data_IF_039561603365
#
_entry.id   IF_039561603365
#
_cell.length_a   1.000
_cell.length_b   1.000
_cell.length_c   1.000
_cell.angle_alpha   90.00
_cell.angle_beta   90.00
_cell.angle_gamma   90.00
#
_symmetry.space_group_name_H-M   'P 1'
#
loop_
_entity.id
_entity.type
_entity.pdbx_description
1 polymer ?
#
# COMPACT_ATOMS: atom_id res chain seq x y z
N UNK A 1 17.86 -25.35 -13.88
CA UNK A 1 16.85 -24.68 -12.86
C UNK A 1 16.70 -23.03 -12.71
N UNK A 2 17.82 -22.43 -12.24
CA UNK A 2 17.95 -21.14 -11.87
C UNK A 2 17.35 -20.42 -13.44
N UNK A 3 17.53 -20.61 -14.31
CA UNK A 3 17.21 -19.75 -15.80
C UNK A 3 15.58 -19.99 -15.75
N UNK A 4 15.00 -20.60 -15.43
CA UNK A 4 13.51 -20.82 -15.34
C UNK A 4 12.77 -19.69 -14.33
N UNK A 5 13.64 -19.85 -13.30
CA UNK A 5 13.51 -19.05 -11.94
C UNK A 5 13.29 -17.09 -12.32
N UNK A 6 14.14 -17.30 -12.66
CA UNK A 6 14.74 -15.83 -13.35
C UNK A 6 13.45 -15.34 -14.57
N UNK A 7 13.32 -15.90 -15.60
CA UNK A 7 12.63 -15.79 -16.45
C UNK A 7 10.97 -15.80 -15.53
N UNK A 8 11.06 -16.05 -14.86
CA UNK A 8 9.00 -16.57 -13.96
C UNK A 8 9.44 -15.52 -13.48
N UNK A 9 10.00 -14.91 -12.96
CA UNK A 9 10.55 -13.81 -11.67
C UNK A 9 10.50 -12.16 -12.56
N UNK A 10 11.05 -12.29 -13.66
CA UNK A 10 11.07 -11.25 -14.89
C UNK A 10 9.50 -11.35 -15.45
N UNK A 11 9.37 -12.16 -15.56
CA UNK A 11 7.60 -12.22 -16.26
C UNK A 11 6.72 -11.65 -15.58
N UNK A 12 6.44 -12.29 -14.01
CA UNK A 12 5.65 -11.67 -12.84
C UNK A 12 5.89 -10.37 -12.68
N UNK A 13 6.96 -9.75 -12.86
CA UNK A 13 7.47 -7.94 -12.51
C UNK A 13 6.95 -7.37 -13.79
N UNK A 14 7.18 -8.06 -14.77
CA UNK A 14 6.90 -6.92 -15.98
C UNK A 14 5.32 -6.97 -16.09
N UNK A 15 4.03 -7.95 -15.63
CA UNK A 15 3.38 -7.99 -15.90
C UNK A 15 2.63 -6.59 -14.30
N UNK A 16 2.90 -7.07 -13.79
CA UNK A 16 3.09 -5.85 -12.44
C UNK A 16 3.11 -4.67 -12.59
N UNK A 17 4.09 -4.21 -13.75
CA UNK A 17 4.49 -3.04 -14.45
C UNK A 17 3.61 -2.53 -14.82
N UNK A 18 2.93 -3.60 -16.06
CA UNK A 18 1.72 -3.27 -17.09
C UNK A 18 0.47 -2.77 -16.78
N UNK A 19 0.34 -3.69 -15.51
CA UNK A 19 -0.68 -3.34 -14.58
C UNK A 19 -0.98 -2.32 -13.80
N UNK A 20 0.19 -1.84 -13.51
CA UNK A 20 0.38 -0.09 -12.67
C UNK A 20 0.18 0.57 -13.23
N UNK A 21 0.71 1.08 -14.61
CA UNK A 21 0.93 1.59 -15.78
C UNK A 21 -0.85 1.58 -16.48
N UNK A 22 -1.31 0.79 -16.41
CA UNK A 22 -2.40 0.52 -16.95
C UNK A 22 -3.53 1.11 -15.86
N UNK A 23 -3.29 1.31 -14.84
CA UNK A 23 -4.13 1.16 -13.73
C UNK A 23 -4.29 2.76 -13.15
N UNK A 24 -2.52 3.01 -13.54
CA UNK A 24 -2.58 4.88 -12.93
C UNK A 24 -2.97 5.54 -14.71
N UNK A 25 -3.10 5.15 -15.67
CA UNK A 25 -3.85 5.63 -16.81
C UNK A 25 -5.20 5.65 -16.80
N UNK A 26 -5.81 4.16 -16.79
CA UNK A 26 -7.11 4.59 -16.07
C UNK A 26 -8.09 5.64 -15.10
N UNK A 27 -6.91 5.57 -14.28
CA UNK A 27 -7.26 6.57 -13.33
C UNK A 27 -7.42 7.95 -13.66
N UNK A 28 -6.00 8.42 -14.53
CA UNK A 28 -6.08 9.95 -14.69
C UNK A 28 -7.08 10.08 -16.08
N UNK A 29 -7.37 9.18 -16.89
CA UNK A 29 -7.85 9.49 -17.90
C UNK A 29 -9.85 9.20 -17.39
N UNK A 30 -10.01 8.88 -16.12
CA UNK A 30 -11.47 9.50 -15.84
C UNK A 30 -12.22 8.40 -15.96
N UNK A 31 -11.80 7.12 -16.53
CA UNK A 31 -11.69 6.18 -17.30
C UNK A 31 -12.32 4.95 -16.51
N UNK A 32 -11.78 4.70 -15.54
CA UNK A 32 -12.10 3.99 -14.10
C UNK A 32 -13.50 4.25 -13.57
N UNK A 33 -13.90 2.85 -13.75
CA UNK A 33 -15.46 2.88 -12.84
C UNK A 33 -15.61 2.34 -12.12
N UNK A 34 -15.26 3.00 -10.69
CA UNK A 34 -15.17 2.10 -9.01
C UNK A 34 -16.52 1.75 -8.98
N UNK A 35 -16.18 1.04 -8.06
CA UNK A 35 -17.20 -0.41 -7.62
C UNK A 35 -17.25 -0.08 -6.16
N UNK A 36 -17.82 1.31 -5.44
CA UNK A 36 -17.81 1.83 -4.21
C UNK A 36 -18.86 0.54 -3.21
N UNK A 37 -18.37 0.24 -2.52
CA UNK A 37 -19.18 -0.77 -1.39
C UNK A 37 -19.06 -0.29 0.07
N UNK A 38 -19.45 -0.41 1.22
CA UNK A 38 -19.69 -0.36 1.96
C UNK A 38 -19.17 -1.75 3.27
N UNK A 39 -17.73 -1.63 3.19
CA UNK A 39 -16.92 -2.25 4.02
C UNK A 39 -16.87 -2.42 5.61
N UNK A 40 -16.12 -3.80 5.60
CA UNK A 40 -15.38 -3.92 6.85
C UNK A 40 -13.83 -3.61 6.62
N UNK A 41 -13.63 -2.18 7.70
CA UNK A 41 -12.13 -2.05 7.47
C UNK A 41 -11.01 -3.43 7.60
N UNK A 42 -11.74 -3.97 8.85
CA UNK A 42 -10.56 -5.30 9.10
C UNK A 42 -10.87 -6.70 8.07
N UNK A 43 -12.21 -6.82 7.36
CA UNK A 43 -11.90 -7.07 6.89
C UNK A 43 -11.37 -7.23 5.55
N UNK A 44 -10.98 -6.39 5.03
CA UNK A 44 -10.10 -5.97 3.71
C UNK A 44 -9.26 -5.66 4.03
N UNK A 45 -8.25 -4.89 4.89
CA UNK A 45 -7.34 -5.88 5.86
C UNK A 45 -6.36 -7.56 5.80
N UNK A 46 -7.27 -8.14 6.50
CA UNK A 46 -7.25 -9.56 6.66
C UNK A 46 -7.21 -9.71 5.18
N UNK A 47 -8.26 -9.34 4.09
CA UNK A 47 -7.93 -10.00 2.94
C UNK A 47 -6.53 -9.69 2.28
N UNK A 48 -5.83 -8.36 2.11
CA UNK A 48 -4.88 -8.06 1.36
C UNK A 48 -4.00 -8.72 2.01
N UNK A 49 -3.55 -9.47 3.27
CA UNK A 49 -2.75 -10.20 3.77
C UNK A 49 -2.66 -11.56 3.31
N UNK A 50 -3.63 -11.84 2.48
CA UNK A 50 -3.67 -13.15 1.42
C UNK A 50 -3.24 -12.80 0.29
N UNK A 51 -2.67 -11.64 -0.23
CA UNK A 51 -2.60 -11.28 -1.04
C UNK A 51 -0.87 -11.42 -1.04
N UNK A 52 -0.11 -11.12 -0.01
CA UNK A 52 1.16 -11.01 0.22
C UNK A 52 1.66 -12.17 -0.26
N UNK A 53 3.06 -11.91 -1.17
CA UNK A 53 3.97 -13.38 -1.46
C UNK A 53 4.04 -14.35 -0.31
N UNK A 54 4.39 -15.44 -0.67
CA UNK A 54 5.14 -16.10 0.43
C UNK A 54 6.17 -15.88 1.29
N UNK A 55 7.30 -15.04 0.79
CA UNK A 55 8.24 -13.94 1.22
C UNK A 55 7.99 -13.52 2.58
N UNK A 56 6.64 -13.24 2.95
CA UNK A 56 6.34 -12.42 4.12
C UNK A 56 6.64 -13.39 5.60
N UNK A 57 7.06 -14.77 5.28
CA UNK A 57 7.16 -15.58 6.70
C UNK A 57 7.94 -15.62 7.39
N UNK A 58 9.24 -14.65 6.59
CA UNK A 58 10.83 -14.31 7.51
C UNK A 58 10.21 -12.61 8.06
N UNK A 59 9.23 -12.22 8.23
CA UNK A 59 8.86 -10.86 8.48
C UNK A 59 7.44 -11.06 9.65
N UNK A 60 7.46 -10.48 10.74
CA UNK A 60 6.65 -10.09 11.71
C UNK A 60 5.44 -9.03 11.16
N UNK A 61 4.15 -9.72 10.74
CA UNK A 61 3.17 -8.77 10.55
C UNK A 61 2.39 -8.91 11.45
N UNK A 62 2.09 -7.37 11.87
CA UNK A 62 0.99 -7.20 12.71
C UNK A 62 -0.32 -6.64 12.69
N UNK A 63 -1.36 -6.77 13.10
CA UNK A 63 -2.43 -5.76 12.85
C UNK A 63 -3.52 -5.44 13.70
N UNK A 64 -3.76 -4.59 13.78
CA UNK A 64 -4.26 -3.34 14.99
C UNK A 64 -5.53 -2.50 14.24
N UNK A 65 -6.85 -3.44 13.99
CA UNK A 65 -7.95 -2.46 13.63
C UNK A 65 -8.70 -2.11 14.53
N UNK A 66 -9.22 -0.88 14.87
CA UNK A 66 -10.85 -0.60 15.94
C UNK A 66 -11.49 -1.66 15.02
N UNK A 67 -12.34 -1.99 16.08
CA UNK A 67 -14.26 -2.66 15.97
C UNK A 67 -14.87 -2.03 14.85
N UNK A 68 -15.35 -2.15 14.38
CA UNK A 68 -16.72 -1.84 13.27
C UNK A 68 -16.37 -0.88 12.42
N UNK A 69 -15.38 -0.28 12.16
CA UNK A 69 -14.95 0.97 11.02
C UNK A 69 -15.31 0.34 10.10
N UNK A 70 -16.99 1.04 9.85
CA UNK A 70 -17.15 1.09 8.18
C UNK A 70 -16.79 2.19 7.55
N UNK A 71 -16.56 1.59 5.90
CA UNK A 71 -15.84 2.41 5.24
C UNK A 71 -16.44 2.28 4.12
N UNK A 72 -16.48 3.59 3.13
CA UNK A 72 -16.74 3.42 1.94
C UNK A 72 -15.95 3.29 0.84
N UNK A 73 -15.61 2.07 0.06
CA UNK A 73 -14.54 2.18 -0.55
C UNK A 73 -14.44 0.94 -2.34
N UNK A 74 -13.71 1.06 -3.09
CA UNK A 74 -13.57 0.08 -4.23
C UNK A 74 -12.56 -0.72 -3.49
N UNK A 75 -13.21 -1.95 -3.08
CA UNK A 75 -12.17 -2.77 -2.28
C UNK A 75 -11.17 -3.87 -3.17
N UNK A 76 -10.58 -3.72 -4.50
CA UNK A 76 -10.05 -4.26 -5.39
C UNK A 76 -8.77 -3.03 -5.24
N UNK A 77 -9.27 -2.10 -5.57
CA UNK A 77 -8.35 -0.90 -5.33
C UNK A 77 -7.76 -0.90 -4.07
N UNK A 78 -8.58 -0.48 -2.77
CA UNK A 78 -8.44 -0.55 -1.12
C UNK A 78 -6.81 -1.78 -1.16
N UNK A 79 -7.32 -2.76 -1.36
CA UNK A 79 -6.49 -3.67 -1.61
C UNK A 79 -5.22 -3.82 -1.70
N UNK A 80 -4.93 -3.22 -3.56
CA UNK A 80 -4.16 -2.67 -4.39
C UNK A 80 -3.31 -1.84 -3.85
N UNK A 81 -3.47 -0.86 -2.74
CA UNK A 81 -3.29 0.29 -1.84
C UNK A 81 -2.25 -0.98 -0.47
N UNK A 82 -2.95 -1.26 0.19
CA UNK A 82 -2.57 -2.20 1.32
C UNK A 82 -1.35 -2.89 0.85
N UNK A 83 -1.46 -4.39 -0.40
CA UNK A 83 -0.60 -4.86 -1.03
C UNK A 83 0.68 -4.26 -0.90
N UNK A 84 0.69 -2.81 -1.96
CA UNK A 84 1.66 -2.32 -2.38
C UNK A 84 2.36 -1.53 -1.48
N UNK A 85 1.77 -1.25 -0.32
CA UNK A 85 2.98 -0.63 1.09
C UNK A 85 3.33 -1.79 1.64
N UNK A 86 2.61 -2.74 2.33
CA UNK A 86 3.28 -3.65 2.57
C UNK A 86 4.65 -4.34 2.05
N UNK A 87 3.91 -4.70 0.56
CA UNK A 87 5.57 -5.18 -0.13
C UNK A 87 6.84 -4.14 -0.16
N UNK A 88 6.62 -2.67 0.20
CA UNK A 88 7.19 -1.77 -0.05
C UNK A 88 7.89 -2.07 1.09
N UNK A 89 7.40 -2.29 2.64
CA UNK A 89 7.51 -2.73 3.88
C UNK A 89 8.75 -3.70 4.05
N UNK A 90 8.29 -4.45 3.96
CA UNK A 90 9.02 -6.07 3.51
C UNK A 90 10.38 -5.90 2.00
N UNK A 91 9.98 -4.69 1.46
CA UNK A 91 11.52 -4.60 0.73
C UNK A 91 12.30 -3.99 0.44
N UNK A 92 11.59 -2.98 1.64
CA UNK A 92 13.14 -1.97 2.26
C UNK A 92 13.27 -2.37 3.27
N UNK A 93 13.11 -3.36 4.31
CA UNK A 93 13.21 -3.87 5.56
C UNK A 93 14.26 -5.28 5.72
N UNK A 94 14.52 -5.82 6.37
CA UNK A 94 15.62 -6.94 6.93
C UNK A 94 14.78 -7.57 7.21
N UNK A 95 14.63 -9.17 7.25
CA UNK A 95 14.21 -10.68 7.24
C UNK A 95 14.44 -10.03 8.92
N UNK A 96 12.82 -10.57 9.64
CA UNK A 96 12.72 -10.57 10.83
C UNK A 96 12.29 -9.09 11.49
N UNK A 97 12.08 -8.21 10.49
CA UNK A 97 11.45 -6.62 10.90
C UNK A 97 10.00 -6.49 11.31
N UNK A 98 9.51 -5.87 11.59
CA UNK A 98 8.05 -5.91 12.29
C UNK A 98 7.53 -5.38 11.76
N UNK A 99 5.94 -5.42 10.54
CA UNK A 99 5.66 -4.16 9.97
C UNK A 99 3.61 -4.32 10.94
N UNK A 100 3.42 -2.72 10.95
CA UNK A 100 2.11 -3.40 11.37
C UNK A 100 1.25 -2.23 10.78
N UNK A 101 -0.16 -3.27 10.44
CA UNK A 101 -0.81 -2.21 9.84
C UNK A 101 -1.97 -1.48 11.03
N UNK A 102 -2.77 -0.43 10.98
CA UNK A 102 -3.41 -0.33 12.20
C UNK A 102 -4.63 0.64 11.49
N UNK A 103 -5.66 0.69 11.75
CA UNK A 103 -7.24 0.93 11.44
C UNK A 103 -7.51 1.53 12.58
N UNK A 104 -8.16 2.97 12.23
CA UNK A 104 -8.91 3.93 13.52
C UNK A 104 -9.96 4.45 13.25
N UNK A 105 -10.68 5.08 13.90
CA UNK A 105 -11.66 5.97 13.37
C UNK A 105 -11.18 7.03 13.70
N UNK A 106 -11.28 8.07 13.11
CA UNK A 106 -11.02 9.71 13.05
C UNK A 106 -12.18 10.31 13.00
N UNK A 107 -11.82 11.75 13.11
CA UNK A 107 -13.62 12.84 13.03
C UNK A 107 -13.75 12.61 11.16
N UNK A 108 -14.95 11.76 11.32
CA UNK A 108 -15.69 11.50 9.73
C UNK A 108 -14.68 10.91 8.45
N UNK A 109 -13.44 10.24 9.15
CA UNK A 109 -12.62 9.50 8.22
C UNK A 109 -12.45 8.30 9.17
N UNK A 110 -11.66 7.09 8.26
CA UNK A 110 -10.82 6.03 8.85
C UNK A 110 -9.40 6.90 8.44
N UNK A 111 -8.46 6.53 8.99
CA UNK A 111 -7.23 6.77 8.90
C UNK A 111 -6.47 4.98 9.26
N UNK A 112 -5.94 4.73 7.74
CA UNK A 112 -5.01 3.34 8.22
C UNK A 112 -3.87 3.79 7.85
N UNK A 113 -2.65 3.08 8.82
CA UNK A 113 -1.47 2.97 8.89
C UNK A 113 -0.89 1.94 8.32
N UNK A 114 0.31 1.72 7.73
CA UNK A 114 1.34 0.96 7.34
C UNK A 114 3.11 1.42 7.84
N UNK A 115 3.20 0.70 8.99
CA UNK A 115 4.32 0.87 9.49
C UNK A 115 5.34 -0.41 9.57
N UNK A 116 6.72 0.51 9.07
CA UNK A 116 7.93 -0.69 9.37
C UNK A 116 8.69 -0.06 10.44
N UNK A 117 9.81 -0.86 10.94
CA UNK A 117 10.85 -0.47 11.55
C UNK A 117 12.31 -0.92 10.36
N UNK A 118 12.22 -0.10 9.61
CA UNK A 118 13.56 -0.48 8.47
C UNK A 118 14.34 0.96 9.02
N UNK A 119 15.15 1.33 7.90
CA UNK A 119 16.00 1.90 7.61
C UNK A 119 15.34 3.68 7.72
N UNK A 120 14.31 3.62 7.29
CA UNK A 120 13.16 5.28 7.22
C UNK A 120 14.01 5.68 5.53
N UNK A 121 13.38 6.97 5.24
CA UNK A 121 13.62 7.41 3.95
C UNK A 121 13.87 9.09 4.07
N UNK A 122 15.35 9.12 3.97
CA UNK A 122 15.80 10.71 3.87
C UNK A 122 14.89 11.77 3.71
N UNK A 123 15.07 12.54 4.32
CA UNK A 123 14.53 14.13 4.63
C UNK A 123 14.03 14.54 2.73
N UNK A 124 15.21 14.50 1.69
CA UNK A 124 15.32 15.09 0.86
C UNK A 124 14.53 14.12 -0.57
N UNK A 125 14.52 13.38 0.37
CA UNK A 125 13.27 11.81 -0.73
C UNK A 125 11.84 11.78 -0.55
N UNK A 126 11.38 12.19 0.99
CA UNK A 126 10.45 12.07 1.14
C UNK A 126 8.85 12.90 0.09
N UNK A 127 9.80 13.89 -0.23
CA UNK A 127 8.88 14.77 -1.43
C UNK A 127 8.60 14.19 -2.68
N UNK A 128 8.97 13.31 -2.74
CA UNK A 128 9.47 12.73 -4.71
C UNK A 128 8.54 11.40 -4.59
N UNK A 129 8.69 10.61 -3.07
CA UNK A 129 8.28 9.33 -3.29
C UNK A 129 7.13 8.65 -4.01
N UNK A 130 5.84 9.76 -3.80
CA UNK A 130 4.53 9.64 -4.87
C UNK A 130 4.98 9.56 -6.27
N UNK A 131 5.93 10.55 -6.57
CA UNK A 131 6.14 10.68 -8.23
C UNK A 131 6.17 9.46 -8.55
N UNK A 132 5.44 9.12 -10.04
CA UNK A 132 5.96 8.55 -11.15
C UNK A 132 7.37 8.29 -11.40
N UNK A 133 7.59 6.61 -11.57
CA UNK A 133 9.40 6.41 -11.88
C UNK A 133 10.14 6.78 -10.98
N UNK A 134 9.96 7.44 -9.73
CA UNK A 134 10.96 7.82 -8.95
C UNK A 134 11.26 6.70 -7.89
N UNK A 135 12.75 6.44 -8.27
CA UNK A 135 13.35 5.27 -7.63
C UNK A 135 14.67 5.90 -6.88
N UNK A 136 14.24 5.84 -5.48
CA UNK A 136 15.53 6.81 -4.29
C UNK A 136 16.45 5.69 -4.71
N UNK A 137 17.73 7.16 -4.44
CA UNK A 137 19.27 6.44 -5.06
C UNK A 137 19.56 5.25 -3.60
N UNK A 138 19.07 4.03 -3.75
CA UNK A 138 19.33 3.22 -2.66
C UNK A 138 20.13 2.40 -3.71
N UNK A 139 21.79 2.65 -2.46
CA UNK A 139 22.93 1.33 -3.12
C UNK A 139 22.56 -0.03 -2.48
N UNK A 140 21.21 -0.05 -2.29
CA UNK A 140 21.04 -1.76 -1.94
C UNK A 140 20.22 -2.15 -3.24
N UNK A 141 21.74 -2.31 -4.01
CA UNK A 141 21.16 -2.70 -5.32
C UNK A 141 21.62 -4.24 -5.20
N UNK A 142 20.22 -4.67 -6.30
CA UNK A 142 20.54 -6.15 -7.16
C UNK A 142 19.36 -7.13 -7.46
N UNK A 143 18.60 -6.83 -6.14
CA UNK A 143 17.61 -8.09 -6.42
C UNK A 143 16.09 -7.26 -6.53
N UNK A 144 15.82 -6.02 -6.66
CA UNK A 144 14.52 -5.87 -6.65
C UNK A 144 14.38 -4.88 -7.16
N UNK A 145 13.92 -5.06 -8.54
CA UNK A 145 13.10 -4.63 -10.22
C UNK A 145 12.25 -3.66 -9.54
N UNK A 146 12.77 -2.24 -9.12
CA UNK A 146 11.26 -1.31 -8.83
C UNK A 146 11.07 -0.07 -9.93
N UNK A 147 10.45 0.31 -10.32
CA UNK A 147 9.89 1.26 -11.64
C UNK A 147 9.34 2.76 -10.80
N UNK A 148 9.20 2.46 -9.44
CA UNK A 148 8.66 3.66 -8.80
C UNK A 148 7.47 4.14 -9.17
N UNK A 149 6.29 3.08 -9.43
CA UNK A 149 5.08 3.48 -9.83
C UNK A 149 3.76 2.64 -8.80
N UNK A 150 4.53 1.97 -7.72
CA UNK A 150 3.56 1.57 -7.05
C UNK A 150 3.18 2.63 -5.75
N UNK A 151 3.67 3.47 -5.43
CA UNK A 151 3.25 4.58 -4.51
C UNK A 151 2.96 5.73 -5.17
N UNK A 152 3.14 5.77 -6.38
CA UNK A 152 2.56 6.73 -7.27
C UNK A 152 1.20 6.45 -7.68
N UNK A 153 0.62 4.73 -8.01
CA UNK A 153 -0.30 4.16 -7.77
C UNK A 153 -1.60 4.16 -6.65
N UNK A 154 -0.95 4.02 -5.72
CA UNK A 154 -1.29 4.06 -4.53
C UNK A 154 -2.02 5.48 -4.02
N UNK A 155 -1.22 6.73 -4.20
CA UNK A 155 -1.39 7.61 -4.44
C UNK A 155 -2.85 8.07 -5.14
N UNK A 156 -2.47 8.08 -6.05
CA UNK A 156 -3.88 7.94 -7.41
C UNK A 156 -5.06 7.43 -6.65
N UNK A 157 -5.21 6.29 -6.08
CA UNK A 157 -6.53 5.62 -5.80
C UNK A 157 -6.98 6.07 -4.54
N UNK A 158 -6.08 6.81 -3.61
CA UNK A 158 -6.20 6.71 -2.16
C UNK A 158 -7.00 8.27 -2.65
N UNK A 159 -6.35 9.05 -3.30
CA UNK A 159 -7.11 10.30 -4.32
C UNK A 159 -8.08 10.86 -4.50
N UNK A 160 -8.31 9.42 -5.54
CA UNK A 160 -9.60 9.00 -6.17
C UNK A 160 -10.88 8.86 -5.08
N UNK A 161 -10.75 8.37 -4.01
CA UNK A 161 -11.16 7.78 -2.78
C UNK A 161 -11.90 9.21 -2.38
N UNK A 162 -11.10 10.64 -1.99
CA UNK A 162 -11.27 11.39 -1.61
C UNK A 162 -10.82 11.56 -0.36
N UNK A 163 -9.60 10.80 -0.07
CA UNK A 163 -8.50 10.28 0.96
C UNK A 163 -7.20 10.94 0.61
N UNK A 164 -6.61 11.22 2.07
CA UNK A 164 -5.37 11.90 1.64
C UNK A 164 -4.14 10.98 1.91
N UNK A 165 -3.00 10.29 1.24
CA UNK A 165 -2.35 9.32 1.45
C UNK A 165 -0.30 10.39 1.79
N UNK A 166 0.04 10.12 3.21
CA UNK A 166 1.06 11.12 3.64
C UNK A 166 2.67 9.93 4.26
N UNK A 167 3.46 10.50 4.02
CA UNK A 167 4.34 9.76 4.79
C UNK A 167 5.26 10.27 6.01
N UNK A 168 5.23 9.62 7.19
CA UNK A 168 6.38 9.61 8.30
C UNK A 168 7.06 8.97 8.89
N UNK A 169 7.92 9.56 9.48
CA UNK A 169 8.85 8.89 10.10
C UNK A 169 7.94 7.69 11.60
N UNK A 170 8.62 6.57 11.35
CA UNK A 170 8.29 5.50 12.70
C UNK A 170 9.73 5.49 13.52
N UNK A 171 9.47 5.92 14.72
CA UNK A 171 10.21 6.41 16.17
C UNK A 171 10.81 4.76 16.80
N UNK A 172 11.96 4.47 16.78
CA UNK A 172 13.17 5.20 16.40
C UNK A 172 13.71 5.25 15.57
N UNK A 173 13.20 4.14 14.09
CA UNK A 173 13.65 4.34 12.81
C UNK A 173 12.62 3.67 12.07
N UNK A 174 11.85 4.14 10.62
CA UNK A 174 11.44 3.31 10.22
C UNK A 174 10.36 4.20 9.56
N UNK A 175 9.11 3.36 8.48
CA UNK A 175 8.19 4.69 7.89
C UNK A 175 6.95 4.38 8.92
N UNK A 176 6.17 5.02 8.44
CA UNK A 176 4.76 5.12 8.74
C UNK A 176 4.06 5.75 7.37
N UNK A 177 3.46 4.75 6.67
CA UNK A 177 2.74 5.37 5.43
C UNK A 177 1.56 5.23 6.31
N UNK A 178 0.92 6.75 6.00
CA UNK A 178 -0.73 7.08 6.61
C UNK A 178 -1.73 7.59 5.14
N UNK A 179 -2.78 6.63 5.52
CA UNK A 179 -3.96 7.38 4.64
C UNK A 179 -5.26 7.02 5.09
N UNK A 180 -6.32 8.26 4.45
CA UNK A 180 -7.23 8.30 4.88
C UNK A 180 -8.41 8.06 4.02
N UNK A 181 -9.57 7.57 4.34
CA UNK A 181 -10.78 7.20 3.78
C UNK A 181 -12.44 7.60 4.61
N UNK A 182 -12.89 8.19 3.49
CA UNK A 182 -14.24 8.49 3.71
C UNK A 182 -15.24 7.40 4.78
N UNK A 183 -15.69 7.37 6.10
CA UNK A 183 -16.61 6.56 6.51
C UNK A 183 -17.46 6.72 5.90
N UNK A 184 -18.36 5.66 5.80
CA UNK A 184 -19.57 5.11 5.13
C UNK A 184 -20.30 5.80 6.41
N UNK A 185 -21.41 6.45 6.23
CA UNK A 185 -22.11 7.31 6.25
C UNK A 185 -23.79 6.25 7.03
N UNK A 186 -23.78 5.87 8.08
CA UNK A 186 -24.62 4.57 8.14
C UNK A 186 -25.92 5.70 8.67
N UNK A 187 -27.03 5.81 7.66
CA UNK A 187 -27.83 6.16 7.39
C UNK A 187 -29.15 4.91 8.26
N UNK A 188 -29.69 4.82 9.74
CA UNK A 188 -30.18 4.12 10.19
C UNK A 188 -31.61 4.98 9.80
N UNK A 189 -32.16 4.45 8.83
CA UNK A 189 -33.61 4.55 8.33
C UNK A 189 -34.49 3.95 9.28
N UNK A 190 -35.23 4.76 10.33
CA UNK A 190 -36.10 4.53 11.05
C UNK A 190 -37.37 3.61 10.55
#
# INVERSE_FOLDING_TARGET
>A
HQIYTDIYDDSEWLIGVVENLLSITRLNDGRLKFKFTDQLLDEVIAESLRHISRKHDDYKIMTDCEELVLVRMDVQLIIQVLVNLIDNAIKYTLPGSVICIRGIKTEGKAQISVEDNGPGIPEEMKSHIFEMFYTGKTTVADSHRSLGLGLALCHSIIEAHNGTLILTDHAPHGCNFIFTLPLSEVTLNE
#
